data_IF_022653845743
#
_entry.id   IF_022653845743
#
_cell.length_a   1.000
_cell.length_b   1.000
_cell.length_c   1.000
_cell.angle_alpha   90.00
_cell.angle_beta   90.00
_cell.angle_gamma   90.00
#
_symmetry.space_group_name_H-M   'P 1'
#
loop_
_entity.id
_entity.type
_entity.pdbx_description
1 polymer ?
#
# COMPACT_ATOMS: atom_id res chain seq x y z
N UNK A 1 -0.30 5.52 -7.20
CA UNK A 1 -1.62 4.65 -7.83
C UNK A 1 -1.41 3.64 -7.50
N UNK A 2 -0.01 3.31 -7.33
CA UNK A 2 0.51 1.09 -7.63
C UNK A 2 -0.56 0.47 -6.07
N UNK A 3 -0.66 1.15 -5.17
CA UNK A 3 -1.28 0.90 -3.33
C UNK A 3 -2.55 0.43 -3.91
N UNK A 4 -3.43 1.74 -4.44
CA UNK A 4 -5.08 1.06 -5.12
C UNK A 4 -5.11 0.35 -5.86
N UNK A 5 -4.48 -0.08 -6.81
CA UNK A 5 -4.43 -0.67 -8.25
C UNK A 5 -4.01 -1.72 -7.29
N UNK A 6 -3.20 -2.42 -6.73
CA UNK A 6 -2.78 -3.20 -6.86
C UNK A 6 -3.71 -4.09 -5.19
N UNK A 7 -4.38 -2.69 -4.21
CA UNK A 7 -5.62 -3.11 -3.49
C UNK A 7 -7.26 -3.87 -4.25
N UNK A 8 -7.09 -2.97 -5.44
CA UNK A 8 -8.62 -3.66 -6.16
C UNK A 8 -8.15 -4.96 -7.09
N UNK A 9 -6.93 -5.02 -7.08
CA UNK A 9 -6.38 -6.34 -7.82
C UNK A 9 -6.58 -7.40 -6.40
N UNK A 10 -6.14 -7.20 -5.46
CA UNK A 10 -6.27 -8.29 -4.23
C UNK A 10 -7.85 -8.37 -4.38
N UNK A 11 -8.63 -7.89 -4.29
CA UNK A 11 -10.03 -8.11 -4.57
C UNK A 11 -10.56 -8.74 -5.75
N UNK A 12 -9.91 -8.69 -6.57
CA UNK A 12 -10.25 -8.90 -8.47
C UNK A 12 -9.54 -10.56 -7.76
N UNK A 13 -8.08 -10.86 -7.60
CA UNK A 13 -8.09 -12.02 -7.30
C UNK A 13 -8.96 -13.00 -6.61
N UNK A 14 -8.74 -13.00 -5.37
CA UNK A 14 -9.66 -13.27 -4.40
C UNK A 14 -11.08 -13.41 -4.67
N UNK A 15 -12.10 -12.97 -5.57
CA UNK A 15 -13.30 -13.52 -5.93
C UNK A 15 -12.92 -13.80 -7.62
N UNK A 16 -12.37 -14.31 -7.95
CA UNK A 16 -11.85 -15.27 -8.86
C UNK A 16 -11.47 -16.53 -8.52
N UNK A 17 -11.08 -16.72 -6.89
CA UNK A 17 -11.22 -17.88 -6.20
C UNK A 17 -9.34 -17.80 -6.01
N UNK A 18 -8.70 -16.91 -6.08
CA UNK A 18 -7.19 -17.40 -5.97
C UNK A 18 -7.15 -16.70 -4.38
N UNK A 19 -5.96 -17.15 -3.81
CA UNK A 19 -5.63 -17.12 -2.53
C UNK A 19 -4.59 -16.18 -1.90
N UNK A 20 -4.92 -14.45 -1.93
CA UNK A 20 -3.83 -13.29 -1.59
C UNK A 20 -3.22 -13.28 -0.51
N UNK A 21 -1.90 -14.05 -0.24
CA UNK A 21 -1.23 -14.26 1.12
C UNK A 21 -0.98 -13.21 1.62
N UNK A 22 -0.68 -12.22 0.70
CA UNK A 22 -0.01 -10.56 1.29
C UNK A 22 -0.28 -10.05 0.06
N UNK A 23 -0.42 -8.09 0.62
CA UNK A 23 -0.49 -6.88 0.34
C UNK A 23 -0.15 -5.99 0.84
N UNK A 24 1.00 -5.32 0.46
CA UNK A 24 1.34 -4.44 0.99
C UNK A 24 1.98 -3.21 0.69
N UNK A 25 1.09 -1.54 0.89
CA UNK A 25 0.70 -0.59 0.47
C UNK A 25 1.14 0.37 0.91
N UNK A 26 2.11 1.19 0.13
CA UNK A 26 3.16 1.99 0.12
C UNK A 26 2.29 3.48 -0.82
N UNK A 27 2.10 4.02 0.67
CA UNK A 27 1.72 5.98 0.42
C UNK A 27 0.48 5.81 -0.77
N UNK A 28 -0.55 4.89 -0.33
CA UNK A 28 -1.43 4.79 -1.37
C UNK A 28 -2.65 5.73 -1.80
N UNK A 29 -2.63 6.23 -2.67
CA UNK A 29 -3.37 7.68 -3.45
C UNK A 29 -4.42 6.73 -4.32
N UNK A 30 -5.86 7.70 -4.45
CA UNK A 30 -6.73 7.62 -5.78
C UNK A 30 -8.36 7.60 -4.93
N UNK A 31 -8.35 8.73 -3.80
CA UNK A 31 -9.79 9.17 -3.86
C UNK A 31 -10.00 10.06 -4.44
N UNK A 32 -9.18 10.85 -5.22
CA UNK A 32 -9.08 11.94 -5.67
C UNK A 32 -10.03 11.77 -7.35
N UNK A 33 -10.93 12.99 -7.09
CA UNK A 33 -11.49 13.39 -9.03
C UNK A 33 -10.72 13.24 -10.03
N UNK A 34 -9.79 13.94 -9.49
CA UNK A 34 -8.92 14.37 -11.05
C UNK A 34 -7.54 13.36 -11.42
N UNK A 35 -7.61 12.61 -10.40
CA UNK A 35 -6.63 10.91 -10.77
C UNK A 35 -7.52 10.50 -11.79
N UNK A 36 -8.54 10.15 -11.88
CA UNK A 36 -9.39 9.60 -12.70
C UNK A 36 -9.46 9.91 -13.86
N UNK A 37 -9.09 10.98 -14.30
CA UNK A 37 -9.14 11.76 -15.46
C UNK A 37 -7.54 11.84 -16.25
N UNK A 38 -6.97 11.16 -15.82
CA UNK A 38 -5.31 11.45 -16.60
C UNK A 38 -5.13 10.15 -15.85
N UNK A 39 -5.34 8.73 -15.36
CA UNK A 39 -4.36 7.98 -15.12
C UNK A 39 -5.65 6.83 -15.11
N UNK A 40 -5.35 5.44 -15.24
CA UNK A 40 -5.64 4.56 -15.57
C UNK A 40 -5.52 3.54 -13.88
N UNK A 41 -6.51 4.13 -13.45
CA UNK A 41 -6.74 3.60 -11.56
C UNK A 41 -8.01 2.96 -11.71
N UNK A 42 -9.07 2.36 -11.10
CA UNK A 42 -10.06 1.76 -10.78
C UNK A 42 -10.53 3.12 -9.78
N UNK A 43 -12.05 3.32 -10.61
CA UNK A 43 -12.54 4.57 -10.18
C UNK A 43 -13.36 4.33 -8.73
N UNK A 44 -13.83 2.71 -8.31
CA UNK A 44 -14.22 2.57 -6.89
C UNK A 44 -13.27 2.58 -5.89
N UNK A 45 -13.61 2.79 -4.56
CA UNK A 45 -12.63 2.73 -3.78
C UNK A 45 -12.43 1.07 -3.62
N UNK A 46 -11.32 0.49 -3.70
CA UNK A 46 -10.71 -0.79 -3.44
C UNK A 46 -11.72 -1.26 -2.19
N UNK A 47 -11.59 -2.75 -1.91
CA UNK A 47 -11.98 -3.37 -0.70
C UNK A 47 -11.05 -4.90 -0.93
N UNK A 48 -9.94 -4.21 -0.27
CA UNK A 48 -8.51 -5.18 -0.31
C UNK A 48 -8.56 -6.41 0.49
N UNK A 49 -8.63 -7.49 -0.68
CA UNK A 49 -8.80 -8.92 -0.16
C UNK A 49 -7.17 -9.95 0.32
N UNK A 50 -7.09 -9.61 1.63
CA UNK A 50 -6.05 -10.85 1.83
C UNK A 50 -5.82 -10.88 2.98
N UNK A 51 -4.36 -12.18 3.13
CA UNK A 51 -4.36 -12.90 4.62
C UNK A 51 -3.61 -11.90 5.23
N UNK A 52 -2.75 -11.22 5.11
CA UNK A 52 -1.97 -10.04 5.88
C UNK A 52 -1.84 -9.23 4.78
N UNK A 53 -2.06 -7.70 5.90
CA UNK A 53 -2.25 -6.45 4.66
C UNK A 53 -1.17 -5.45 5.53
N UNK A 54 -0.23 -5.21 5.15
CA UNK A 54 0.80 -4.32 6.00
C UNK A 54 -0.12 -2.64 5.09
N UNK A 55 -0.38 -1.84 5.02
CA UNK A 55 -0.27 -0.43 4.78
C UNK A 55 0.77 0.52 5.75
N UNK A 56 1.83 1.59 4.77
CA UNK A 56 2.53 2.49 5.44
C UNK A 56 1.82 3.76 4.34
N UNK A 57 2.11 4.65 5.28
CA UNK A 57 1.76 6.25 4.90
C UNK A 57 2.46 7.18 5.08
N UNK A 58 3.48 7.89 4.02
CA UNK A 58 4.03 8.90 4.46
C UNK A 58 3.79 10.20 5.46
N UNK A 59 4.03 10.58 6.11
CA UNK A 59 4.02 11.58 7.14
C UNK A 59 5.51 12.46 7.20
N UNK A 60 5.94 13.06 5.79
CA UNK A 60 7.23 13.81 6.39
C UNK A 60 7.17 15.28 6.72
N UNK A 61 7.91 15.43 7.74
CA UNK A 61 8.17 16.44 8.51
C UNK A 61 8.89 17.97 7.61
N UNK A 62 9.07 17.46 6.54
CA UNK A 62 10.02 18.03 5.79
C UNK A 62 9.24 17.84 4.18
N UNK A 63 7.79 18.35 3.93
CA UNK A 63 7.05 17.42 2.77
C UNK A 63 7.92 18.19 1.83
N UNK A 64 8.11 17.55 0.23
CA UNK A 64 8.50 18.08 -1.27
C UNK A 64 7.28 18.40 -1.93
N UNK A 65 7.73 18.09 -3.60
CA UNK A 65 6.85 18.52 -4.59
C UNK A 65 6.45 16.86 -4.52
N UNK A 66 6.77 15.74 -4.68
CA UNK A 66 6.03 14.20 -4.42
C UNK A 66 5.25 14.38 -3.71
N UNK A 67 4.63 14.98 -2.30
CA UNK A 67 3.84 14.74 -1.17
C UNK A 67 2.78 15.64 -1.74
N UNK A 68 3.07 16.94 -2.58
CA UNK A 68 1.93 17.30 -3.69
C UNK A 68 1.12 16.88 -3.96
N UNK A 69 1.87 15.60 -4.89
CA UNK A 69 1.34 15.05 -6.09
C UNK A 69 0.37 13.98 -5.19
N UNK A 70 1.03 13.40 -3.96
CA UNK A 70 -0.11 12.61 -3.03
C UNK A 70 -1.17 13.21 -2.52
N UNK A 71 -0.84 14.06 -2.07
CA UNK A 71 -2.29 15.22 -1.68
C UNK A 71 -3.18 15.69 -2.89
N UNK A 72 -2.65 15.75 -4.20
CA UNK A 72 -3.67 15.80 -5.38
C UNK A 72 -3.83 14.93 -5.82
N UNK A 73 -3.54 14.04 -6.23
CA UNK A 73 -4.06 12.26 -6.01
C UNK A 73 -4.99 11.82 -4.90
N UNK A 74 -5.48 12.42 -3.88
CA UNK A 74 -6.14 12.42 -2.29
C UNK A 74 -5.38 10.77 -2.36
N UNK A 75 -4.68 11.10 -0.89
CA UNK A 75 -3.96 10.05 -0.65
C UNK A 75 -4.79 9.23 0.31
N UNK A 76 -4.65 8.23 0.19
CA UNK A 76 -6.30 7.02 0.90
C UNK A 76 -5.86 6.79 2.20
N UNK A 77 -6.77 8.04 2.99
CA UNK A 77 -6.39 7.67 4.40
C UNK A 77 -7.03 6.72 5.09
N UNK A 78 -6.74 5.30 4.83
CA UNK A 78 -6.51 3.94 5.32
C UNK A 78 -7.15 3.91 6.73
N UNK A 79 -7.90 4.02 7.55
CA UNK A 79 -8.58 3.49 8.96
C UNK A 79 -8.69 2.65 9.68
N UNK A 80 -9.05 1.36 9.00
CA UNK A 80 -9.03 -0.03 9.18
C UNK A 80 -8.68 -1.00 8.50
N UNK A 81 -8.17 -2.11 8.48
CA UNK A 81 -8.46 -3.47 7.37
C UNK A 81 -7.02 -4.43 7.56
N UNK A 82 -5.97 -3.23 7.46
CA UNK A 82 -4.29 -3.94 7.40
C UNK A 82 -4.77 -4.37 8.81
N UNK A 83 -3.40 -5.86 9.19
CA UNK A 83 -2.96 -6.02 10.18
C UNK A 83 -1.76 -5.11 10.51
N UNK A 84 -1.02 -4.59 9.59
CA UNK A 84 -0.01 -3.65 10.03
C UNK A 84 -0.42 -2.07 9.25
N UNK A 85 -0.65 -0.88 10.37
CA UNK A 85 -1.05 0.35 9.36
C UNK A 85 0.44 1.07 10.04
N UNK A 86 1.35 1.80 9.56
CA UNK A 86 2.51 2.13 9.93
C UNK A 86 2.12 3.66 9.22
N UNK A 87 2.77 4.83 9.67
CA UNK A 87 3.36 6.01 9.29
C UNK A 87 4.97 6.20 9.38
N UNK A 88 5.23 6.46 8.53
CA UNK A 88 6.87 7.20 8.25
C UNK A 88 7.26 7.85 7.67
N UNK A 89 7.93 9.08 8.59
CA UNK A 89 8.43 10.21 8.30
C UNK A 89 9.50 9.85 6.86
N UNK A 90 8.83 10.13 5.78
CA UNK A 90 9.36 9.86 4.34
C UNK A 90 8.46 10.82 3.99
N UNK A 91 9.18 11.28 2.80
CA UNK A 91 7.99 11.81 1.42
C UNK A 91 7.66 10.54 0.59
N UNK A 92 6.72 10.95 -0.26
CA UNK A 92 6.60 10.22 -0.84
C UNK A 92 6.85 9.25 -1.86
N UNK A 93 7.58 10.29 -2.87
CA UNK A 93 8.11 9.38 -3.76
C UNK A 93 9.19 8.33 -3.31
N UNK A 94 9.51 7.98 -1.79
CA UNK A 94 10.54 7.22 -1.07
C UNK A 94 10.31 5.43 -0.83
N UNK A 95 9.51 5.30 -2.06
CA UNK A 95 8.66 3.51 -1.88
C UNK A 95 9.24 2.75 -1.44
N UNK A 96 11.12 2.76 -2.36
CA UNK A 96 12.04 1.88 -1.42
C UNK A 96 12.17 2.28 -0.04
N UNK A 97 12.28 3.16 0.35
CA UNK A 97 12.81 3.43 1.65
C UNK A 97 11.56 2.31 2.90
N UNK A 98 10.59 3.11 2.11
CA UNK A 98 9.07 2.80 3.02
C UNK A 98 9.14 1.26 3.25
N UNK A 99 9.49 0.55 1.86
CA UNK A 99 9.81 -0.79 1.94
C UNK A 99 10.51 -1.63 2.38
N UNK A 100 11.77 -0.69 3.35
CA UNK A 100 12.67 -1.11 4.02
C UNK A 100 12.96 -0.78 5.70
N UNK A 101 12.30 -0.03 5.94
CA UNK A 101 12.22 0.81 7.03
C UNK A 101 11.95 -0.39 8.17
N UNK A 102 12.21 -0.15 9.20
CA UNK A 102 11.42 -1.38 10.15
C UNK A 102 9.96 -0.46 10.54
N UNK A 103 9.16 -1.23 10.65
CA UNK A 103 7.66 -1.17 11.13
C UNK A 103 7.23 -0.79 12.41
N UNK A 104 6.19 -0.79 13.42
CA UNK A 104 6.24 -0.84 14.51
C UNK A 104 6.11 -1.82 15.38
N UNK A 105 6.58 -2.97 14.61
CA UNK A 105 6.80 -4.45 13.99
C UNK A 105 8.18 -4.62 14.99
N UNK A 106 9.38 -3.97 14.69
CA UNK A 106 10.53 -3.94 14.31
C UNK A 106 11.27 -4.87 13.19
N UNK A 107 10.55 -5.18 12.40
CA UNK A 107 10.26 -5.89 10.91
C UNK A 107 9.97 -4.55 9.84
N UNK A 108 10.87 -5.04 8.55
CA UNK A 108 10.26 -4.45 8.19
C UNK A 108 9.10 -4.94 6.79
N UNK A 109 8.44 -4.25 6.35
CA UNK A 109 7.49 -4.59 4.86
C UNK A 109 8.25 -6.09 3.88
N UNK A 110 9.74 -5.56 3.65
CA UNK A 110 10.49 -6.41 2.98
C UNK A 110 10.67 -7.75 3.44
N UNK A 111 11.09 -7.93 4.70
CA UNK A 111 11.26 -9.01 5.45
C UNK A 111 9.95 -9.56 6.17
N UNK A 112 9.17 -8.89 6.14
CA UNK A 112 7.46 -10.23 6.04
C UNK A 112 7.44 -10.83 4.32
N UNK A 113 7.55 -9.77 3.82
CA UNK A 113 7.60 -10.21 2.33
C UNK A 113 8.12 -11.72 1.50
N UNK A 114 9.91 -11.40 2.51
CA UNK A 114 11.13 -12.78 2.26
C UNK A 114 10.26 -13.58 3.30
N UNK A 115 9.81 -13.53 4.72
CA UNK A 115 9.24 -14.13 5.04
C UNK A 115 8.14 -15.21 4.72
N UNK A 116 7.09 -14.67 3.98
CA UNK A 116 6.28 -15.32 3.50
C UNK A 116 6.59 -15.96 2.29
N UNK A 117 7.32 -15.65 1.53
CA UNK A 117 7.83 -16.69 0.13
C UNK A 117 8.35 -17.61 0.79
N UNK A 118 9.52 -17.41 1.85
CA UNK A 118 10.19 -18.56 2.44
C UNK A 118 8.99 -19.62 2.83
N UNK A 119 8.34 -19.18 3.66
CA UNK A 119 7.39 -19.95 3.89
C UNK A 119 6.63 -20.97 3.26
N UNK A 120 6.18 -20.25 1.36
CA UNK A 120 5.52 -20.86 0.82
C UNK A 120 6.34 -22.31 0.10
N UNK A 121 7.68 -22.00 -0.31
CA UNK A 121 8.79 -22.46 -1.02
C UNK A 121 8.97 -23.97 -0.24
N UNK A 122 9.42 -23.80 1.35
CA UNK A 122 9.66 -24.77 2.20
C UNK A 122 8.22 -25.64 3.03
N UNK A 123 7.13 -25.57 2.30
CA UNK A 123 5.74 -25.75 2.34
C UNK A 123 5.58 -27.37 1.60
#
# INVERSE_FOLDING_TARGET
>A
MGGWNGAHLSQILTDAGYKVKMLITLDPVGEGFLVYVGSNIYRRKPMPKADFWINLKAVPNKPDQSDSVAEFGERWNIKSGPNINNEANLNHYNAKKMFTINLSTGKSACKYLLDAVNLLINQ
#
